data_IF_008356787397
#
_entry.id   IF_008356787397
#
_cell.length_a   1.000
_cell.length_b   1.000
_cell.length_c   1.000
_cell.angle_alpha   90.00
_cell.angle_beta   90.00
_cell.angle_gamma   90.00
#
_symmetry.space_group_name_H-M   'P 1'
#
loop_
_entity.id
_entity.type
_entity.pdbx_description
1 polymer ?
#
# COMPACT_ATOMS: atom_id res chain seq x y z
N UNK A 1 -17.33 9.10 14.61
CA UNK A 1 -16.34 7.84 13.80
C UNK A 1 -14.92 8.39 13.64
N UNK A 2 -14.07 7.12 14.05
CA UNK A 2 -12.55 6.91 14.21
C UNK A 2 -11.97 7.63 13.14
N UNK A 3 -10.79 7.84 12.70
CA UNK A 3 -10.04 7.40 11.44
C UNK A 3 -9.84 6.50 10.98
N UNK A 4 -9.71 5.45 11.63
CA UNK A 4 -9.80 4.19 10.59
C UNK A 4 -11.28 3.98 10.12
N UNK A 5 -12.77 4.32 10.82
CA UNK A 5 -13.69 4.20 10.53
C UNK A 5 -13.88 4.86 8.77
N UNK A 6 -13.49 6.01 8.78
CA UNK A 6 -13.74 7.31 7.91
C UNK A 6 -13.26 6.60 6.86
N UNK A 7 -11.35 6.22 6.62
CA UNK A 7 -10.74 5.89 5.93
C UNK A 7 -11.38 4.12 5.04
N UNK A 8 -12.00 3.32 6.01
CA UNK A 8 -13.11 2.39 5.51
C UNK A 8 -13.98 2.96 4.61
N UNK A 9 -15.10 3.62 5.25
CA UNK A 9 -16.19 3.99 4.06
C UNK A 9 -15.29 4.68 3.14
N UNK A 10 -14.35 5.58 3.15
CA UNK A 10 -14.08 5.83 2.01
C UNK A 10 -13.76 5.30 1.04
N UNK A 11 -13.13 3.98 1.42
CA UNK A 11 -12.32 2.77 0.60
C UNK A 11 -13.87 2.57 0.20
N UNK A 12 -14.65 2.00 0.78
CA UNK A 12 -15.42 1.34 -0.17
C UNK A 12 -16.50 2.18 -0.73
N UNK A 13 -16.38 3.29 -0.43
CA UNK A 13 -17.60 4.09 -1.43
C UNK A 13 -16.51 4.45 -2.82
N UNK A 14 -14.97 4.20 -2.82
CA UNK A 14 -14.53 4.56 -4.27
C UNK A 14 -14.49 3.12 -5.01
N UNK A 15 -14.86 1.92 -3.79
CA UNK A 15 -14.90 0.74 -4.33
C UNK A 15 -16.56 0.27 -5.18
N UNK A 16 -17.47 0.51 -4.82
CA UNK A 16 -18.89 1.03 -5.63
C UNK A 16 -19.09 1.42 -6.65
N UNK A 17 -17.97 2.14 -7.27
CA UNK A 17 -18.12 2.76 -8.47
C UNK A 17 -17.45 2.19 -9.94
N UNK A 18 -16.92 0.95 -9.18
CA UNK A 18 -16.00 0.11 -9.64
C UNK A 18 -15.21 0.64 -10.68
N UNK A 19 -14.24 1.68 -10.24
CA UNK A 19 -13.79 2.32 -11.50
C UNK A 19 -12.59 1.54 -11.81
N UNK A 20 -11.72 1.67 -13.42
CA UNK A 20 -10.90 0.75 -13.84
C UNK A 20 -9.43 1.45 -13.68
N UNK A 21 -9.34 2.03 -12.94
CA UNK A 21 -8.08 2.70 -12.21
C UNK A 21 -8.79 3.30 -10.41
N UNK A 22 -8.32 2.92 -9.35
CA UNK A 22 -8.23 2.96 -8.04
C UNK A 22 -7.21 3.67 -7.74
N UNK A 23 -7.13 4.94 -7.09
CA UNK A 23 -6.13 5.29 -6.60
C UNK A 23 -6.41 5.78 -5.14
N UNK A 24 -5.46 4.86 -3.91
CA UNK A 24 -5.62 5.13 -2.71
C UNK A 24 -4.33 5.88 -2.22
N UNK A 25 -4.50 6.67 -1.59
CA UNK A 25 -3.58 7.81 -1.44
C UNK A 25 -3.43 7.88 0.01
N UNK A 26 -2.18 7.26 0.68
CA UNK A 26 -2.47 7.24 2.40
C UNK A 26 -3.79 6.80 2.97
N UNK A 27 -4.61 6.03 2.68
CA UNK A 27 -5.85 5.89 2.65
C UNK A 27 -6.02 4.97 4.25
N UNK A 28 -4.64 4.24 4.70
CA UNK A 28 -4.57 3.12 5.98
C UNK A 28 -3.26 3.72 7.23
N UNK A 29 -3.40 4.62 6.93
CA UNK A 29 -2.79 5.62 8.12
C UNK A 29 -3.19 5.22 9.14
N UNK A 30 -4.36 5.13 9.51
CA UNK A 30 -5.36 5.14 10.66
C UNK A 30 -5.82 4.21 11.38
N UNK A 31 -5.62 3.00 10.41
CA UNK A 31 -6.33 1.57 10.52
C UNK A 31 -5.17 1.08 11.08
N UNK A 32 -5.82 0.43 12.23
CA UNK A 32 -4.77 -1.27 13.34
C UNK A 32 -4.38 -1.74 12.01
N UNK A 33 -3.23 -2.68 12.12
CA UNK A 33 -2.66 -3.90 10.87
C UNK A 33 -3.33 -4.89 11.03
N UNK A 34 -4.69 -5.34 11.98
CA UNK A 34 -5.83 -6.11 11.53
C UNK A 34 -6.87 -6.15 10.18
N UNK A 35 -7.41 -4.48 10.69
CA UNK A 35 -8.05 -4.09 9.58
C UNK A 35 -7.58 -3.76 8.37
N UNK A 36 -6.04 -3.32 8.64
CA UNK A 36 -4.99 -3.15 6.98
C UNK A 36 -5.30 -4.56 6.63
N UNK A 37 -4.77 -5.43 7.30
CA UNK A 37 -4.69 -6.85 6.35
C UNK A 37 -6.02 -6.83 5.51
N UNK A 38 -7.37 -6.71 6.23
CA UNK A 38 -9.00 -7.25 5.68
C UNK A 38 -8.82 -5.89 4.39
N UNK A 39 -8.45 -4.80 4.92
CA UNK A 39 -8.46 -3.78 3.42
C UNK A 39 -7.91 -4.05 2.47
N UNK A 40 -6.33 -4.59 2.45
CA UNK A 40 -5.66 -5.00 1.67
C UNK A 40 -6.23 -6.44 0.51
N UNK A 41 -6.72 -7.41 1.69
CA UNK A 41 -6.99 -8.72 1.43
C UNK A 41 -8.53 -8.07 0.13
N UNK A 42 -9.30 -7.76 -0.02
CA UNK A 42 -10.47 -6.88 -0.26
C UNK A 42 -9.99 -6.47 -1.56
N UNK A 43 -8.54 -5.60 -1.39
CA UNK A 43 -7.90 -5.16 -2.71
C UNK A 43 -7.65 -5.74 -3.48
N UNK A 44 -6.60 -6.70 -2.98
CA UNK A 44 -6.26 -7.67 -3.68
C UNK A 44 -7.21 -8.91 -4.58
N UNK A 45 -8.15 -9.02 -3.94
CA UNK A 45 -9.16 -9.96 -4.59
C UNK A 45 -10.32 -8.98 -5.68
N UNK A 46 -10.16 -7.71 -5.70
CA UNK A 46 -10.62 -6.83 -7.08
C UNK A 46 -9.54 -6.37 -7.39
N UNK A 47 -8.59 -7.21 -7.81
CA UNK A 47 -7.19 -6.07 -8.71
C UNK A 47 -7.49 -7.16 -9.88
N UNK A 48 -8.35 -8.56 -10.33
CA UNK A 48 -8.97 -8.71 -11.66
C UNK A 48 -10.05 -7.29 -12.38
N UNK A 49 -10.11 -6.68 -11.54
CA UNK A 49 -11.61 -5.73 -12.07
C UNK A 49 -11.13 -4.00 -12.09
N UNK A 50 -9.64 -4.15 -11.62
CA UNK A 50 -9.35 -2.35 -12.03
C UNK A 50 -7.83 -2.65 -11.47
N UNK A 51 -7.28 -1.88 -11.83
CA UNK A 51 -6.06 -1.18 -11.36
C UNK A 51 -5.53 -0.40 -10.58
N UNK A 52 -4.96 -1.17 -9.70
CA UNK A 52 -4.95 -0.43 -8.08
C UNK A 52 -3.18 0.59 -7.78
N UNK A 53 -3.61 1.76 -7.90
CA UNK A 53 -2.57 2.44 -7.37
C UNK A 53 -2.69 2.94 -5.86
N UNK A 54 -1.64 2.29 -4.70
CA UNK A 54 -1.51 2.30 -3.44
C UNK A 54 -0.64 3.20 -3.32
N UNK A 55 -0.67 4.16 -2.37
CA UNK A 55 0.48 5.35 -2.66
C UNK A 55 0.57 5.42 -0.31
N UNK A 56 1.60 4.83 -0.05
CA UNK A 56 2.05 4.45 1.23
C UNK A 56 3.59 4.88 1.46
N UNK A 57 3.71 4.99 2.68
CA UNK A 57 4.87 4.64 4.14
C UNK A 57 5.17 3.64 4.54
N UNK A 58 3.97 2.69 4.57
CA UNK A 58 4.04 1.55 5.45
C UNK A 58 4.07 0.03 4.55
N UNK A 59 5.45 -0.31 5.02
CA UNK A 59 5.96 -1.51 4.63
C UNK A 59 4.43 -2.29 4.48
N UNK A 60 3.88 -2.70 5.23
CA UNK A 60 3.11 -3.72 5.34
C UNK A 60 2.25 -3.68 4.54
N UNK A 61 1.82 -2.20 3.61
CA UNK A 61 0.73 -2.20 3.04
C UNK A 61 0.99 -2.03 1.57
N UNK A 62 2.72 -2.30 1.15
CA UNK A 62 3.14 -1.99 -0.14
C UNK A 62 3.76 -3.40 -0.89
N UNK A 63 4.29 -4.27 0.93
CA UNK A 63 5.25 -5.72 0.13
C UNK A 63 3.76 -6.66 -0.11
N UNK A 64 2.84 -6.83 -0.72
CA UNK A 64 1.51 -7.20 -1.49
C UNK A 64 1.49 -7.01 -2.67
N UNK A 65 2.25 -5.47 -3.19
CA UNK A 65 1.78 -5.16 -4.65
C UNK A 65 2.70 -5.84 -5.56
N UNK A 66 1.93 -5.78 -7.05
CA UNK A 66 2.83 -6.70 -7.32
C UNK A 66 4.03 -6.24 -8.20
N UNK A 67 4.12 -4.66 -8.13
CA UNK A 67 5.05 -3.88 -8.44
C UNK A 67 5.22 -2.56 -7.63
N UNK A 68 6.86 -2.02 -6.99
CA UNK A 68 6.78 -1.31 -6.39
C UNK A 68 7.63 0.10 -6.60
N UNK A 69 7.20 1.34 -6.72
CA UNK A 69 7.76 2.54 -7.61
C UNK A 69 8.59 3.20 -6.22
N UNK A 70 9.81 3.37 -6.02
CA UNK A 70 9.95 4.28 -4.47
C UNK A 70 10.39 5.73 -5.01
N UNK A 71 9.65 6.88 -4.60
CA UNK A 71 9.82 8.05 -4.66
C UNK A 71 10.95 8.84 -3.64
N UNK A 72 11.67 9.55 -4.12
CA UNK A 72 12.87 10.23 -3.19
C UNK A 72 12.98 11.66 -3.73
N UNK A 73 13.21 12.68 -3.16
CA UNK A 73 13.16 14.17 -3.69
C UNK A 73 12.41 14.66 -4.85
N UNK A 74 10.82 13.54 -5.55
CA UNK A 74 10.48 14.23 -6.37
C UNK A 74 11.07 13.20 -7.72
N UNK A 75 11.66 12.04 -7.02
CA UNK A 75 12.64 11.27 -8.43
C UNK A 75 12.00 10.27 -8.09
N UNK A 76 12.23 9.09 -9.09
CA UNK A 76 12.28 7.54 -9.18
C UNK A 76 13.41 7.34 -8.92
N UNK A 77 13.51 6.35 -7.68
CA UNK A 77 14.89 6.07 -7.24
C UNK A 77 14.74 4.24 -7.52
N UNK A 78 14.15 3.82 -7.02
CA UNK A 78 13.57 2.48 -7.16
C UNK A 78 12.43 2.07 -7.63
N UNK A 79 12.46 0.61 -8.77
CA UNK A 79 11.27 0.08 -8.89
C UNK A 79 11.37 -0.86 -10.08
N UNK A 80 10.84 -1.63 -9.24
CA UNK A 80 10.01 -3.51 -9.43
C UNK A 80 9.37 -4.14 -8.30
N UNK A 81 9.40 -5.59 -8.56
CA UNK A 81 8.61 -6.36 -7.52
C UNK A 81 9.97 -6.12 -6.14
N UNK A 82 8.34 -6.11 -4.92
CA UNK A 82 8.44 -6.09 -4.01
C UNK A 82 9.99 -7.01 -3.00
N UNK A 83 10.10 -8.16 -3.82
CA UNK A 83 10.91 -9.27 -2.94
C UNK A 83 12.42 -8.65 -3.89
N UNK A 84 12.47 -8.21 -5.22
CA UNK A 84 13.34 -7.63 -5.71
C UNK A 84 14.19 -6.63 -5.11
N UNK A 85 13.41 -5.69 -4.66
CA UNK A 85 13.65 -4.19 -4.35
C UNK A 85 14.08 -4.72 -2.66
N UNK A 86 13.94 -5.40 -1.97
CA UNK A 86 13.98 -5.75 -0.54
C UNK A 86 15.58 -6.37 -0.64
N UNK A 87 15.89 -7.00 -1.35
CA UNK A 87 17.04 -7.41 -1.55
C UNK A 87 18.21 -6.49 -2.65
N UNK A 88 17.82 -5.65 -2.74
CA UNK A 88 18.38 -4.60 -4.11
C UNK A 88 19.34 -3.81 -3.41
N UNK A 89 19.27 -3.82 -1.88
CA UNK A 89 19.96 -2.86 -0.43
C UNK A 89 19.82 -1.70 -0.47
N UNK A 90 19.20 -0.52 -1.27
CA UNK A 90 18.59 0.42 -1.32
C UNK A 90 17.76 1.08 -0.35
N UNK A 91 16.73 2.18 -0.54
CA UNK A 91 15.83 2.37 0.02
C UNK A 91 14.85 1.72 0.71
N UNK A 92 14.01 0.86 -0.33
CA UNK A 92 13.07 -0.02 -0.09
C UNK A 92 13.73 -0.69 1.42
N UNK A 93 14.82 -1.29 0.87
CA UNK A 93 15.27 -2.33 1.94
C UNK A 93 15.73 -1.97 3.30
N UNK A 94 16.18 -0.79 3.17
CA UNK A 94 16.18 0.28 4.48
C UNK A 94 14.74 0.35 5.34
N UNK A 95 13.65 0.66 4.71
CA UNK A 95 12.60 0.66 5.08
C UNK A 95 12.02 -0.28 5.22
N UNK A 96 12.15 -1.42 4.92
CA UNK A 96 11.80 -2.80 5.59
C UNK A 96 12.50 -3.22 6.83
N UNK A 97 13.90 -2.91 6.52
CA UNK A 97 14.42 -2.90 8.49
C UNK A 97 14.24 -2.24 9.21
N UNK A 98 13.67 -0.96 8.82
CA UNK A 98 13.37 0.16 9.99
C UNK A 98 11.71 -0.47 10.02
N UNK A 99 10.95 -0.70 9.38
CA UNK A 99 9.62 -1.18 9.69
C UNK A 99 9.25 -2.55 10.37
N UNK A 100 10.24 -3.45 10.24
CA UNK A 100 10.20 -4.66 10.88
C UNK A 100 10.82 -4.89 11.44
N UNK A 101 11.63 -4.33 12.05
CA UNK A 101 12.77 -4.79 13.43
C UNK A 101 11.58 -4.53 14.64
N UNK A 102 12.26 -6.06 15.28
CA UNK A 102 11.53 -6.29 16.65
C UNK A 102 11.72 -5.21 17.58
N UNK A 103 11.23 -4.83 18.25
CA UNK A 103 11.19 -3.62 19.35
C UNK A 103 11.79 -4.49 20.44
#
# INVERSE_FOLDING_TARGET
>A
LSGGQKQRISIARAFLRKPPLLILDDCLSAVDTETEEVILKSIRERGNEAAVLLISHRISSIRGADQVVVLDAGRVVESGAPSDLAKAGGLYARMVEQQTEPV
#
